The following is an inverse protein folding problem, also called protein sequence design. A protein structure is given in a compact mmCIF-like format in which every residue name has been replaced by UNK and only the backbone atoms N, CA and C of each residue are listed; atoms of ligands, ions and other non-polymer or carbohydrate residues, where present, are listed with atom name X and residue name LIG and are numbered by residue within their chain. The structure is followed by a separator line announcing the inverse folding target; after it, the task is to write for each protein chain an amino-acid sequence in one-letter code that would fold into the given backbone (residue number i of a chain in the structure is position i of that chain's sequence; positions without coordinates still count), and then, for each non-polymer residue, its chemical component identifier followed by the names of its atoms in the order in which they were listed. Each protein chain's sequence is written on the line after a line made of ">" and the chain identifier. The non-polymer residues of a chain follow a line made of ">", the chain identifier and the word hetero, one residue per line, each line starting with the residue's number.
data_IF_622475984827
#
_entry.id   IF_622475984827
#
_cell.length_a   1.000
_cell.length_b   1.000
_cell.length_c   1.000
_cell.angle_alpha   90.00
_cell.angle_beta   90.00
_cell.angle_gamma   90.00
#
_symmetry.space_group_name_H-M   'P 1'
#
loop_
_entity.id
_entity.type
_entity.pdbx_description
1 polymer ?
#
# COMPACT_ATOMS: atom_id res chain seq x y z
N UNK A 1 2.52 12.14 15.73
CA UNK A 1 2.96 13.23 14.76
C UNK A 1 3.46 12.42 13.44
N UNK A 2 4.49 12.34 13.50
CA UNK A 2 5.50 11.65 12.66
C UNK A 2 4.50 10.47 12.11
N UNK A 3 4.01 9.35 12.49
CA UNK A 3 3.21 8.19 11.94
C UNK A 3 1.76 8.71 11.11
N UNK A 4 1.16 9.91 11.73
CA UNK A 4 -0.16 10.47 10.95
C UNK A 4 0.16 11.19 9.57
N UNK A 5 1.26 11.93 9.88
CA UNK A 5 1.98 12.28 8.24
C UNK A 5 2.55 11.31 7.62
N UNK A 6 3.24 9.92 7.75
CA UNK A 6 3.64 9.16 6.82
C UNK A 6 2.00 8.59 6.59
N UNK A 7 0.83 8.38 7.48
CA UNK A 7 -0.52 7.65 7.01
C UNK A 7 -0.84 8.12 5.96
N UNK A 8 -0.96 9.51 6.43
CA UNK A 8 -1.96 10.93 5.53
C UNK A 8 -1.18 10.59 4.11
N UNK A 9 0.38 10.59 4.17
CA UNK A 9 1.22 10.98 2.82
C UNK A 9 1.03 9.70 1.72
N UNK A 10 1.19 8.31 2.13
CA UNK A 10 0.73 7.09 2.32
C UNK A 10 -0.64 6.92 1.65
N UNK A 11 -1.76 7.61 1.96
CA UNK A 11 -3.20 7.35 1.91
C UNK A 11 -3.49 7.96 0.47
N UNK A 12 -2.84 9.55 0.46
CA UNK A 12 -2.79 10.41 -0.71
C UNK A 12 -2.27 9.51 -1.77
N UNK A 13 -0.84 9.07 -1.69
CA UNK A 13 -0.21 8.05 -3.22
C UNK A 13 -1.00 6.99 -3.24
N UNK A 14 -1.65 6.43 -2.34
CA UNK A 14 -2.66 4.91 -2.47
C UNK A 14 -3.83 5.23 -2.98
N UNK A 15 -4.47 6.85 -2.97
CA UNK A 15 -5.44 7.00 -4.15
C UNK A 15 -5.33 7.26 -5.31
N UNK A 16 -3.93 8.14 -5.81
CA UNK A 16 -3.47 7.93 -7.10
C UNK A 16 -3.14 6.56 -7.74
N UNK A 17 -2.26 5.82 -6.66
CA UNK A 17 -1.99 4.48 -7.57
C UNK A 17 -3.42 3.42 -7.91
N UNK A 18 -4.37 3.44 -6.80
CA UNK A 18 -5.83 3.30 -7.33
C UNK A 18 -6.68 3.67 -8.62
N UNK A 19 -6.79 4.91 -8.60
CA UNK A 19 -6.77 5.51 -9.98
C UNK A 19 -6.18 5.40 -11.15
N UNK A 20 -4.53 4.86 -11.00
CA UNK A 20 -4.00 4.40 -12.33
C UNK A 20 -4.19 2.96 -12.55
N UNK A 21 -4.14 2.71 -11.53
CA UNK A 21 -5.04 1.21 -11.78
C UNK A 21 -6.18 0.90 -12.44
N UNK A 22 -7.10 1.48 -11.71
CA UNK A 22 -8.28 1.68 -12.76
C UNK A 22 -8.44 2.77 -13.89
N UNK A 23 -7.25 3.56 -14.63
CA UNK A 23 -6.95 3.96 -15.96
C UNK A 23 -6.80 2.93 -16.96
N UNK A 24 -5.87 1.96 -16.21
CA UNK A 24 -5.64 0.99 -16.80
C UNK A 24 -6.45 -0.29 -17.18
N UNK A 25 -7.61 -0.68 -15.94
CA UNK A 25 -8.92 -1.32 -16.17
C UNK A 25 -10.05 -0.65 -17.10
N UNK A 26 -10.07 0.32 -16.91
CA UNK A 26 -11.18 0.90 -17.50
C UNK A 26 -11.07 1.90 -18.59
N UNK A 27 -11.35 2.44 -19.87
CA UNK A 27 -11.14 3.43 -20.68
C UNK A 27 -11.81 4.94 -20.64
N UNK A 28 -12.47 4.82 -19.12
CA UNK A 28 -13.21 6.16 -18.63
C UNK A 28 -12.87 6.00 -17.21
N UNK A 29 -12.42 6.79 -16.57
CA UNK A 29 -12.66 7.08 -15.07
C UNK A 29 -13.66 7.84 -14.84
N UNK A 30 -15.04 7.17 -14.17
CA UNK A 30 -16.12 8.03 -14.20
C UNK A 30 -15.75 8.49 -12.45
N UNK A 31 -17.26 9.24 -12.10
CA UNK A 31 -16.60 9.92 -10.68
C UNK A 31 -17.04 8.69 -9.83
N UNK A 32 -17.73 7.76 -10.26
CA UNK A 32 -17.44 6.44 -9.73
C UNK A 32 -16.57 5.52 -8.88
N UNK A 33 -15.65 5.61 -9.97
CA UNK A 33 -14.33 4.87 -10.08
C UNK A 33 -13.97 5.75 -8.85
N UNK A 34 -13.54 7.02 -9.13
CA UNK A 34 -12.55 7.78 -8.39
C UNK A 34 -13.28 7.63 -7.02
N UNK A 35 -14.59 8.00 -6.35
CA UNK A 35 -15.27 7.61 -5.08
C UNK A 35 -14.93 5.58 -4.48
N UNK A 36 -14.93 5.18 -5.72
CA UNK A 36 -14.22 3.59 -5.27
C UNK A 36 -13.13 3.33 -5.06
N UNK A 37 -12.26 4.19 -5.46
CA UNK A 37 -10.44 4.07 -5.22
C UNK A 37 -10.10 5.23 -3.89
N UNK A 38 -10.79 5.87 -3.40
CA UNK A 38 -11.02 6.58 -2.15
C UNK A 38 -11.19 5.79 -1.24
N UNK A 39 -12.39 4.67 -1.30
CA UNK A 39 -12.94 4.33 -0.33
C UNK A 39 -12.28 2.84 -0.01
N UNK A 40 -12.15 2.20 -1.18
CA UNK A 40 -10.25 1.00 -0.74
C UNK A 40 -9.59 1.31 -0.35
N UNK A 41 -8.70 2.45 -0.71
CA UNK A 41 -7.37 3.14 -0.13
C UNK A 41 -7.43 3.14 1.35
N UNK A 42 -8.28 3.69 2.02
CA UNK A 42 -8.28 4.07 3.24
C UNK A 42 -8.23 2.98 4.30
N UNK A 43 -8.82 1.94 4.23
CA UNK A 43 -8.95 0.87 4.86
C UNK A 43 -7.52 0.00 4.34
N UNK A 44 -7.54 -0.25 2.91
CA UNK A 44 -6.09 -1.02 3.12
C UNK A 44 -4.80 -0.05 3.38
N UNK A 45 -4.80 1.25 3.53
CA UNK A 45 -3.77 1.74 3.82
C UNK A 45 -3.54 1.92 5.53
N UNK A 46 -4.80 1.84 6.21
CA UNK A 46 -5.02 2.21 7.32
C UNK A 46 -4.22 0.73 8.09
N UNK A 47 -4.98 -0.35 7.66
CA UNK A 47 -4.46 -1.64 8.28
C UNK A 47 -2.81 -1.71 7.81
N UNK A 48 -2.45 -1.43 6.64
CA UNK A 48 -1.25 -1.52 5.93
C UNK A 48 0.18 -0.93 6.98
N UNK A 49 -0.44 -0.05 7.17
CA UNK A 49 -0.16 1.31 8.02
C UNK A 49 0.62 1.28 9.65
N UNK A 50 -0.58 0.35 9.61
CA UNK A 50 -0.94 -0.38 11.54
C UNK A 50 -0.06 -1.60 11.74
N UNK A 51 -0.15 -2.55 10.90
CA UNK A 51 0.56 -3.53 10.38
C UNK A 51 2.39 -3.63 10.09
N UNK A 52 2.54 -2.06 9.45
CA UNK A 52 4.09 -1.64 9.53
C UNK A 52 4.44 -1.06 10.81
N UNK A 53 3.13 -0.30 11.47
CA UNK A 53 3.72 0.43 12.52
C UNK A 53 4.35 -0.45 13.89
N UNK A 54 3.23 -1.72 13.88
CA UNK A 54 3.36 -3.07 15.08
C UNK A 54 4.83 -3.64 14.23
N UNK A 55 5.34 -3.61 13.49
CA UNK A 55 6.18 -4.67 12.85
C UNK A 55 7.49 -3.40 13.40
N UNK A 56 7.18 -1.89 12.43
CA UNK A 56 7.82 -1.22 13.09
C UNK A 56 8.67 -0.91 14.90
N UNK A 57 7.39 -0.83 15.15
CA UNK A 57 7.44 -0.55 16.82
C UNK A 57 7.90 -1.19 17.45
N UNK A 58 7.87 -3.01 17.46
CA UNK A 58 8.06 -4.13 18.20
C UNK A 58 9.47 -4.92 17.52
N UNK A 59 9.80 -4.16 16.15
CA UNK A 59 10.79 -5.07 15.86
C UNK A 59 12.32 -4.05 15.65
N UNK A 60 13.55 -4.61 16.38
CA UNK A 60 14.65 -4.47 16.28
C UNK A 60 15.22 -4.56 15.06
N UNK A 61 14.91 -5.80 13.88
CA UNK A 61 15.24 -5.99 12.88
C UNK A 61 14.05 -5.54 11.59
N UNK A 62 13.93 -4.59 11.81
CA UNK A 62 12.76 -4.31 10.80
C UNK A 62 13.65 -3.45 9.35
N UNK A 63 14.31 -4.29 8.43
CA UNK A 63 14.79 -4.41 7.22
C UNK A 63 14.36 -3.35 5.54
N UNK A 64 14.85 -2.76 5.59
CA UNK A 64 13.89 -2.05 4.43
C UNK A 64 13.11 -3.48 3.14
N UNK A 65 14.40 -4.15 3.37
CA UNK A 65 14.08 -5.37 2.45
C UNK A 65 12.79 -6.40 2.82
N UNK A 66 12.41 -6.84 3.91
CA UNK A 66 11.84 -7.34 4.49
C UNK A 66 10.29 -6.38 4.57
N UNK A 67 10.70 -4.68 4.68
CA UNK A 67 9.58 -4.15 4.81
C UNK A 67 8.46 -4.27 3.23
N UNK A 68 9.69 -4.04 2.27
CA UNK A 68 9.10 -4.09 0.71
C UNK A 68 8.80 -5.50 0.22
N UNK A 69 9.58 -6.39 0.42
CA UNK A 69 8.37 -7.57 0.48
C UNK A 69 7.03 -7.95 1.23
N UNK A 70 6.73 -7.57 2.65
CA UNK A 70 6.11 -7.68 2.98
C UNK A 70 4.85 -6.58 2.17
N UNK A 71 5.26 -5.33 2.12
CA UNK A 71 4.43 -4.59 1.16
C UNK A 71 4.15 -5.34 -0.10
N UNK A 72 5.12 -5.93 -0.98
CA UNK A 72 4.29 -6.76 -1.77
C UNK A 72 3.65 -7.70 -1.92
N UNK A 73 3.59 -8.51 -0.88
CA UNK A 73 2.82 -10.05 -0.82
C UNK A 73 1.38 -9.24 -0.25
N UNK A 74 1.01 -8.07 0.80
CA UNK A 74 -0.13 -7.66 0.73
C UNK A 74 -0.68 -6.90 -0.17
N UNK A 75 0.12 -6.04 -0.81
CA UNK A 75 -0.30 -5.42 -2.42
C UNK A 75 -1.31 -6.55 -2.90
N UNK A 76 -0.50 -7.57 -3.51
CA UNK A 76 -0.99 -8.37 -4.42
C UNK A 76 -1.93 -9.15 -3.63
N UNK A 77 -2.11 -9.50 -2.58
CA UNK A 77 -3.34 -10.04 -1.75
C UNK A 77 -4.47 -9.00 -1.69
N UNK A 78 -4.23 -7.77 -1.36
CA UNK A 78 -5.38 -6.85 -1.12
C UNK A 78 -6.06 -7.14 -2.77
N UNK A 79 -5.20 -6.72 -3.97
CA UNK A 79 -5.47 -6.15 -5.31
C UNK A 79 -6.36 -7.22 -5.93
N UNK A 80 -5.80 -9.13 -5.02
CA UNK A 80 -6.82 -9.69 -5.49
C UNK A 80 -8.36 -9.84 -5.38
N UNK A 81 -8.29 -9.71 -4.04
CA UNK A 81 -9.86 -9.81 -3.39
C UNK A 81 -10.44 -8.47 -3.62
N UNK A 82 -9.83 -7.02 -4.43
CA UNK A 82 -10.42 -5.96 -4.87
C UNK A 82 -11.05 -7.02 -5.83
N UNK A 83 -10.33 -7.03 -6.80
CA UNK A 83 -10.60 -8.19 -8.21
C UNK A 83 -11.69 -8.87 -8.16
N UNK A 84 -11.79 -9.77 -7.18
CA UNK A 84 -12.56 -10.86 -6.90
C UNK A 84 -13.72 -10.16 -6.56
N UNK A 85 -13.99 -9.02 -5.74
CA UNK A 85 -15.44 -8.48 -5.46
C UNK A 85 -16.00 -7.35 -7.11
N UNK A 86 -14.87 -7.39 -7.85
CA UNK A 86 -15.36 -6.46 -9.31
C UNK A 86 -15.51 -7.67 -10.27
N UNK A 87 -15.29 -9.07 -9.68
CA UNK A 87 -15.62 -9.64 -10.81
C UNK A 87 -14.80 -9.54 -12.31
N UNK A 88 -13.06 -9.05 -12.11
CA UNK A 88 -13.16 -8.36 -13.52
C UNK A 88 -13.01 -9.74 -14.38
N UNK A 89 -13.42 -9.93 -15.69
CA UNK A 89 -13.62 -11.08 -16.61
C UNK A 89 -12.33 -11.79 -16.77
N UNK A 90 -11.06 -11.04 -17.15
CA UNK A 90 -10.22 -11.46 -17.62
C UNK A 90 -8.89 -12.62 -16.78
N UNK A 91 -8.38 -13.41 -16.70
CA UNK A 91 -7.87 -14.17 -15.77
C UNK A 91 -6.33 -13.82 -15.93
N UNK A 92 -5.60 -13.71 -17.28
CA UNK A 92 -4.08 -12.32 -17.54
C UNK A 92 -4.49 -10.81 -16.98
N UNK A 93 -4.97 -10.75 -16.94
CA UNK A 93 -5.16 -9.08 -16.60
C UNK A 93 -5.87 -8.86 -15.23
N UNK A 94 -6.02 -9.62 -14.93
CA UNK A 94 -6.20 -9.75 -13.04
C UNK A 94 -5.17 -10.04 -12.30
N UNK A 95 -4.41 -11.33 -12.92
CA UNK A 95 -2.94 -11.69 -12.56
C UNK A 95 -2.06 -9.92 -12.45
N UNK A 96 -1.94 -9.78 -14.03
CA UNK A 96 -1.06 -8.97 -14.00
C UNK A 96 -1.60 -7.64 -13.39
N UNK A 97 -2.32 -6.83 -13.08
CA UNK A 97 -2.61 -6.32 -12.10
C UNK A 97 -2.72 -6.73 -10.50
N UNK A 98 -2.63 -7.63 -9.95
CA UNK A 98 -2.16 -7.78 -8.90
C UNK A 98 -0.96 -8.13 -8.38
N UNK A 99 0.08 -8.17 -9.90
CA UNK A 99 1.51 -8.18 -9.65
C UNK A 99 1.52 -6.48 -9.76
N UNK A 100 0.93 -6.06 -10.71
CA UNK A 100 1.07 -3.94 -10.38
C UNK A 100 0.87 -3.86 -9.47
N UNK A 101 -0.41 -3.99 -8.36
CA UNK A 101 -0.80 -3.74 -7.36
C UNK A 101 0.68 -4.35 -6.40
N UNK A 102 0.54 -4.72 -6.24
CA UNK A 102 1.67 -5.59 -5.64
C UNK A 102 3.23 -4.56 -5.54
N UNK A 103 3.46 -4.55 -6.68
CA UNK A 103 4.74 -3.68 -7.11
C UNK A 103 4.59 -2.01 -6.51
N UNK A 104 3.18 -1.51 -6.88
CA UNK A 104 3.22 -0.35 -5.91
C UNK A 104 2.85 0.04 -4.52
N UNK A 105 2.77 -1.20 -3.75
CA UNK A 105 2.08 -1.13 -2.47
C UNK A 105 3.51 -1.69 -1.77
N UNK A 106 4.59 -2.27 -2.58
CA UNK A 106 5.97 -2.11 -2.64
C UNK A 106 6.37 -0.87 -2.62
N UNK A 107 6.56 -0.26 -2.83
CA UNK A 107 7.04 1.18 -3.58
C UNK A 107 6.16 2.05 -1.82
N UNK A 108 4.78 2.08 -1.73
CA UNK A 108 4.73 3.02 -0.97
C UNK A 108 4.66 2.24 0.56
N UNK A 109 5.17 0.90 0.96
CA UNK A 109 5.29 0.41 1.78
C UNK A 109 7.25 1.09 2.08
N UNK A 110 8.40 1.18 0.87
CA UNK A 110 9.49 1.87 1.10
C UNK A 110 9.49 3.72 1.39
N UNK A 111 8.35 4.05 0.93
CA UNK A 111 8.16 5.61 1.24
C UNK A 111 7.42 6.14 2.67
N UNK A 112 6.73 4.64 3.07
CA UNK A 112 6.45 4.99 4.36
C UNK A 112 7.58 4.53 5.70
N UNK A 113 8.43 3.59 5.24
CA UNK A 113 9.31 3.46 5.70
C UNK A 113 10.53 4.61 5.76
N UNK A 114 10.62 5.31 4.58
CA UNK A 114 11.50 6.67 4.84
C UNK A 114 11.03 7.62 5.80
N UNK A 115 9.47 7.99 5.48
CA UNK A 115 8.93 8.69 5.97
C UNK A 115 8.59 8.87 7.71
N UNK A 116 8.38 7.21 7.72
CA UNK A 116 8.29 7.20 9.08
C UNK A 116 9.81 7.12 9.75
N UNK A 117 10.77 6.94 9.66
CA UNK A 117 12.07 7.40 9.89
C UNK A 117 12.89 6.07 10.21
N UNK A 118 12.72 4.78 9.92
CA UNK A 118 13.33 3.42 9.80
C UNK A 118 14.90 3.37 9.36
N UNK A 119 15.31 4.37 8.53
CA UNK A 119 16.67 4.27 8.30
C UNK A 119 17.55 5.16 8.82
N UNK A 120 17.16 6.07 10.00
CA UNK A 120 18.14 7.14 11.20
C UNK A 120 17.70 5.87 12.26
N UNK A 121 18.53 5.69 12.91
CA UNK A 121 18.43 5.13 14.43
C UNK A 121 17.51 5.90 15.67
N UNK A 122 16.26 5.80 15.09
CA UNK A 122 15.58 6.92 15.58
C UNK A 122 13.56 6.98 15.40
N UNK A 123 13.68 5.71 15.19
CA UNK A 123 12.07 4.76 16.13
C UNK A 123 13.21 4.12 17.13
N UNK A 124 12.15 3.89 18.22
CA UNK A 124 12.33 3.31 19.40
C UNK A 124 13.20 2.25 19.57
N UNK A 125 13.12 1.68 18.81
CA UNK A 125 14.52 0.35 18.59
C UNK A 125 16.06 0.59 18.57
N UNK A 126 16.37 2.51 18.37
CA UNK A 126 17.38 2.90 18.33
C UNK A 126 17.98 3.39 20.00
N UNK A 127 16.52 3.39 20.47
CA UNK A 127 17.28 3.73 22.11
C UNK A 127 17.98 2.43 23.06
N UNK A 128 18.82 2.22 23.08
CA UNK A 128 19.79 1.41 24.03
C UNK A 128 20.63 2.38 24.65
#
# INVERSE_FOLDING_TARGET
>A
MRFILAYLSIFVLGIFSALLIETILYENVTPQLIFSAILFAAPVILVASTLGEIFYGFSNKASYFTFTIWGFAYGVVVTVIILSIIQVAGMFISVGISVLGGCIMAILAIIFFFLRGGNRASGKAATK
#
